data_IF_565208266824
#
_entry.id   IF_565208266824
#
_cell.length_a   1.000
_cell.length_b   1.000
_cell.length_c   1.000
_cell.angle_alpha   90.00
_cell.angle_beta   90.00
_cell.angle_gamma   90.00
#
_symmetry.space_group_name_H-M   'P 1'
#
loop_
_entity.id
_entity.type
_entity.pdbx_description
1 polymer ?
#
# COMPACT_ATOMS: atom_id res chain seq x y z
N UNK A 1 6.91 -37.06 -26.77
CA UNK A 1 5.62 -36.48 -26.53
C UNK A 1 4.59 -37.71 -26.79
N UNK A 2 3.46 -38.50 -26.38
CA UNK A 2 2.60 -39.78 -27.22
C UNK A 2 1.80 -38.29 -28.17
N UNK A 3 2.20 -37.98 -29.18
CA UNK A 3 1.34 -37.52 -29.55
C UNK A 3 0.82 -38.74 -31.17
N UNK A 4 -0.35 -38.19 -32.27
CA UNK A 4 -1.02 -38.74 -33.07
C UNK A 4 -0.33 -37.96 -34.35
N UNK A 5 0.15 -38.62 -35.30
CA UNK A 5 0.37 -38.73 -36.61
C UNK A 5 -1.04 -39.07 -37.62
N UNK A 6 -1.61 -37.71 -38.03
CA UNK A 6 -2.75 -38.07 -38.85
C UNK A 6 -2.47 -37.75 -40.58
N UNK A 7 -3.05 -38.55 -41.34
CA UNK A 7 -3.10 -38.26 -42.86
C UNK A 7 -4.30 -37.89 -43.20
N UNK A 8 -3.87 -36.50 -43.77
CA UNK A 8 -5.40 -35.94 -43.95
C UNK A 8 -5.19 -35.93 -45.22
N UNK A 9 -6.42 -36.11 -45.99
CA UNK A 9 -6.87 -35.98 -46.95
C UNK A 9 -7.65 -34.52 -47.53
N UNK A 10 -7.37 -33.84 -48.46
CA UNK A 10 -8.50 -32.45 -48.78
C UNK A 10 -9.34 -33.51 -49.91
N UNK A 11 -10.82 -32.75 -49.40
CA UNK A 11 -11.56 -33.25 -50.00
C UNK A 11 -12.19 -32.55 -51.68
N UNK A 12 -11.50 -31.47 -51.61
CA UNK A 12 -11.46 -30.47 -52.45
C UNK A 12 -10.30 -30.94 -54.02
N UNK A 13 -9.12 -30.65 -53.37
CA UNK A 13 -7.92 -30.56 -53.87
C UNK A 13 -7.27 -32.34 -53.96
N UNK A 14 -7.63 -33.12 -53.44
CA UNK A 14 -7.49 -34.27 -52.87
C UNK A 14 -5.92 -34.86 -52.72
N UNK A 15 -5.10 -33.18 -52.34
CA UNK A 15 -4.00 -33.17 -51.69
C UNK A 15 -3.58 -33.90 -50.31
N UNK A 16 -2.78 -34.47 -49.92
CA UNK A 16 -2.62 -35.33 -49.11
C UNK A 16 -1.33 -34.95 -48.16
N UNK A 17 -1.72 -34.24 -46.62
CA UNK A 17 -0.84 -33.54 -46.04
C UNK A 17 -0.85 -34.42 -44.46
N UNK A 18 0.11 -35.01 -43.77
CA UNK A 18 0.51 -35.55 -42.75
C UNK A 18 0.50 -34.09 -41.41
N UNK A 19 -0.65 -34.38 -40.42
CA UNK A 19 -0.46 -33.20 -39.63
C UNK A 19 -0.10 -34.75 -38.07
N UNK A 20 1.32 -33.72 -37.51
CA UNK A 20 1.60 -34.27 -36.21
C UNK A 20 1.06 -33.43 -35.45
N UNK A 21 -0.12 -33.81 -34.86
CA UNK A 21 -0.49 -33.38 -33.11
C UNK A 21 0.36 -33.80 -31.90
N UNK A 22 0.92 -33.31 -31.44
CA UNK A 22 2.18 -33.43 -30.17
C UNK A 22 1.70 -32.17 -29.20
N UNK A 23 1.80 -33.07 -27.86
CA UNK A 23 1.82 -31.83 -26.72
C UNK A 23 3.05 -31.07 -26.53
N UNK A 24 2.50 -29.76 -26.37
CA UNK A 24 4.00 -28.85 -26.00
C UNK A 24 4.36 -29.69 -25.00
N UNK A 25 5.88 -29.55 -25.07
CA UNK A 25 6.55 -29.96 -24.13
C UNK A 25 7.05 -29.54 -22.65
N UNK A 26 6.82 -29.65 -21.11
CA UNK A 26 6.66 -29.11 -20.37
C UNK A 26 8.32 -28.80 -20.52
N UNK A 27 8.69 -27.90 -19.81
CA UNK A 27 10.14 -27.34 -19.29
C UNK A 27 9.83 -26.21 -18.01
N UNK A 28 11.05 -26.57 -17.02
CA UNK A 28 11.51 -26.55 -16.07
C UNK A 28 11.69 -24.88 -15.39
N UNK A 29 11.23 -23.98 -15.20
CA UNK A 29 12.06 -22.61 -15.22
C UNK A 29 12.09 -22.60 -13.65
N UNK A 30 13.03 -21.59 -13.47
CA UNK A 30 13.26 -20.77 -11.63
C UNK A 30 12.51 -19.98 -11.80
N UNK A 31 11.66 -19.86 -10.53
CA UNK A 31 10.73 -18.35 -9.97
C UNK A 31 11.36 -18.21 -8.66
N UNK A 32 11.31 -16.60 -8.55
CA UNK A 32 11.70 -15.93 -7.01
C UNK A 32 10.51 -15.91 -6.81
N UNK A 33 9.89 -16.21 -5.58
CA UNK A 33 8.56 -16.01 -4.91
C UNK A 33 8.75 -14.85 -3.82
N UNK A 34 8.16 -14.20 -3.85
CA UNK A 34 8.36 -13.36 -3.28
C UNK A 34 7.50 -12.37 -2.34
N UNK A 35 7.13 -12.80 -0.69
CA UNK A 35 6.02 -12.52 -0.04
C UNK A 35 6.73 -11.60 1.04
N UNK A 36 5.87 -10.33 1.22
CA UNK A 36 6.79 -9.29 1.76
C UNK A 36 8.07 -9.04 1.97
N UNK A 37 8.99 -9.73 3.86
CA UNK A 37 10.04 -9.65 3.54
C UNK A 37 10.88 -10.90 3.30
N UNK A 38 10.17 -11.99 2.58
CA UNK A 38 10.46 -13.40 2.60
C UNK A 38 10.38 -14.05 0.98
N UNK A 39 11.33 -14.36 1.13
CA UNK A 39 11.83 -14.76 -0.77
C UNK A 39 11.97 -16.46 -0.75
N UNK A 40 11.98 -16.86 -1.65
CA UNK A 40 11.70 -18.72 -2.10
C UNK A 40 12.37 -18.34 -3.05
N UNK A 41 13.24 -19.22 -3.41
CA UNK A 41 13.48 -19.93 -4.96
C UNK A 41 12.60 -21.29 -5.37
N UNK A 42 11.90 -21.50 -6.05
CA UNK A 42 10.98 -22.30 -6.69
C UNK A 42 11.10 -22.76 -8.03
N UNK A 43 11.17 -24.04 -8.36
CA UNK A 43 10.91 -24.60 -9.85
C UNK A 43 9.74 -24.57 -10.15
N UNK A 44 9.14 -24.09 -11.63
CA UNK A 44 7.70 -24.45 -11.85
C UNK A 44 7.77 -24.70 -13.52
N UNK A 45 7.03 -25.78 -13.58
CA UNK A 45 6.37 -26.31 -15.10
C UNK A 45 5.66 -25.67 -16.05
N UNK A 46 6.31 -25.31 -17.11
CA UNK A 46 5.51 -24.43 -18.03
C UNK A 46 5.48 -25.04 -18.96
N UNK A 47 5.00 -24.84 -20.18
CA UNK A 47 4.77 -25.23 -21.39
C UNK A 47 5.96 -24.43 -22.49
N UNK A 48 6.53 -25.06 -23.29
CA UNK A 48 7.47 -24.68 -24.03
C UNK A 48 7.52 -23.36 -25.15
N UNK A 49 5.92 -23.63 -25.33
CA UNK A 49 5.12 -22.78 -25.97
C UNK A 49 4.45 -21.21 -25.16
N UNK A 50 4.90 -21.66 -24.08
CA UNK A 50 3.70 -20.36 -22.92
C UNK A 50 4.43 -18.80 -23.30
N UNK A 51 4.32 -18.18 -23.79
CA UNK A 51 4.43 -16.34 -23.60
C UNK A 51 4.23 -15.98 -22.12
N UNK A 52 5.61 -15.23 -21.84
CA UNK A 52 5.69 -14.91 -20.24
C UNK A 52 5.17 -13.66 -20.55
N UNK A 53 4.87 -12.69 -20.05
CA UNK A 53 4.32 -11.24 -19.56
C UNK A 53 4.49 -10.73 -18.59
N UNK A 54 5.32 -9.65 -18.14
CA UNK A 54 5.36 -8.96 -16.72
C UNK A 54 3.98 -8.36 -16.37
N UNK A 55 3.40 -8.78 -15.39
CA UNK A 55 1.84 -8.48 -14.70
C UNK A 55 1.25 -9.75 -14.56
N UNK A 56 1.58 -10.68 -15.61
CA UNK A 56 0.83 -12.17 -15.70
C UNK A 56 0.21 -12.56 -14.25
N UNK A 57 -0.37 -13.26 -13.82
CA UNK A 57 -0.74 -14.11 -12.62
C UNK A 57 -1.41 -15.18 -12.79
N UNK A 58 -0.53 -15.72 -12.02
CA UNK A 58 -0.53 -17.64 -11.67
C UNK A 58 -0.33 -17.90 -10.69
N UNK A 59 -1.37 -19.81 -9.80
CA UNK A 59 -0.86 -20.02 -8.62
C UNK A 59 -0.35 -20.78 -8.51
N UNK A 60 0.64 -20.59 -7.30
CA UNK A 60 1.60 -21.50 -6.55
C UNK A 60 1.54 -21.49 -4.76
N UNK A 61 1.02 -22.94 -4.59
CA UNK A 61 1.18 -23.13 -3.18
C UNK A 61 -0.01 -22.68 -2.72
N UNK A 62 -1.24 -22.85 -3.47
CA UNK A 62 -2.63 -21.93 -2.66
C UNK A 62 -2.75 -20.31 -2.88
N UNK A 63 -1.74 -19.89 -3.28
CA UNK A 63 -1.19 -17.89 -3.35
C UNK A 63 -1.10 -17.91 -4.55
N UNK A 64 -1.73 -16.68 -5.06
CA UNK A 64 -1.81 -16.32 -6.15
C UNK A 64 -0.19 -15.39 -6.38
N UNK A 65 0.24 -15.25 -7.66
CA UNK A 65 1.67 -14.95 -7.82
C UNK A 65 1.46 -13.86 -9.41
N UNK A 66 2.13 -12.69 -9.12
CA UNK A 66 1.73 -11.40 -10.46
C UNK A 66 3.58 -11.39 -10.72
N UNK A 67 3.72 -12.16 -11.95
CA UNK A 67 5.21 -11.39 -12.49
C UNK A 67 5.49 -10.13 -12.28
N UNK A 68 6.71 -9.70 -11.55
CA UNK A 68 7.19 -8.47 -11.52
C UNK A 68 8.51 -8.41 -12.07
N UNK A 69 9.22 -9.17 -12.59
CA UNK A 69 9.78 -8.70 -13.53
C UNK A 69 10.86 -10.47 -14.05
N UNK A 70 11.43 -10.40 -15.41
CA UNK A 70 11.85 -11.66 -16.34
C UNK A 70 13.21 -11.27 -16.64
N UNK A 71 14.35 -12.29 -16.66
CA UNK A 71 15.04 -12.65 -16.88
C UNK A 71 15.68 -13.03 -18.03
N UNK A 72 16.18 -12.54 -19.08
CA UNK A 72 16.61 -13.84 -20.22
C UNK A 72 18.01 -14.28 -19.75
N UNK A 73 17.98 -15.40 -20.42
CA UNK A 73 19.62 -16.24 -20.90
C UNK A 73 20.58 -15.47 -20.56
N UNK A 74 20.54 -14.26 -21.40
CA UNK A 74 21.55 -13.04 -21.72
C UNK A 74 21.78 -12.57 -20.11
N UNK A 75 20.71 -12.30 -19.20
CA UNK A 75 20.66 -11.70 -18.28
C UNK A 75 19.90 -10.54 -18.47
N UNK A 76 19.25 -9.94 -19.41
CA UNK A 76 18.49 -8.84 -19.54
C UNK A 76 17.21 -8.64 -19.10
N UNK A 77 16.62 -7.57 -18.36
CA UNK A 77 15.55 -7.74 -18.34
C UNK A 77 14.50 -7.39 -19.30
N UNK A 78 13.16 -8.44 -19.85
CA UNK A 78 12.47 -8.37 -20.68
C UNK A 78 10.61 -8.03 -20.15
N UNK A 79 10.11 -7.51 -20.98
CA UNK A 79 8.35 -7.44 -20.39
C UNK A 79 7.58 -8.72 -21.04
N UNK A 80 8.35 -9.16 -21.99
CA UNK A 80 7.63 -10.46 -22.29
C UNK A 80 8.79 -11.41 -23.12
N UNK A 81 8.60 -12.80 -22.99
CA UNK A 81 9.64 -13.32 -23.04
C UNK A 81 9.00 -14.92 -23.40
N UNK A 82 9.18 -15.44 -23.97
CA UNK A 82 9.24 -17.19 -24.35
C UNK A 82 9.43 -18.18 -23.31
N UNK A 83 9.03 -18.77 -22.38
CA UNK A 83 9.47 -19.74 -21.08
C UNK A 83 10.63 -20.34 -21.66
N UNK A 84 11.03 -20.55 -22.92
CA UNK A 84 12.16 -21.59 -22.99
C UNK A 84 13.33 -20.21 -22.67
N UNK A 85 13.51 -19.16 -23.28
CA UNK A 85 14.50 -18.38 -23.20
C UNK A 85 14.09 -17.40 -21.85
N UNK A 86 13.53 -18.13 -21.05
CA UNK A 86 13.44 -17.31 -19.72
C UNK A 86 14.44 -17.61 -18.51
N UNK A 87 15.39 -17.11 -18.24
CA UNK A 87 16.42 -17.76 -17.15
C UNK A 87 15.80 -17.62 -15.56
N UNK A 88 15.41 -16.56 -15.44
CA UNK A 88 14.89 -16.21 -14.04
C UNK A 88 13.80 -15.93 -14.09
N UNK A 89 12.61 -15.83 -13.23
CA UNK A 89 11.24 -15.00 -13.20
C UNK A 89 11.40 -14.91 -11.63
N UNK A 90 11.10 -13.14 -11.35
CA UNK A 90 10.36 -12.98 -9.92
C UNK A 90 8.74 -12.42 -10.18
N UNK A 91 8.42 -12.84 -9.02
CA UNK A 91 6.92 -13.08 -8.92
C UNK A 91 6.45 -12.21 -7.37
N UNK A 92 5.56 -11.68 -6.90
CA UNK A 92 5.00 -10.95 -6.36
C UNK A 92 3.85 -11.97 -5.81
N UNK A 93 3.71 -12.06 -4.59
CA UNK A 93 2.44 -11.97 -4.07
C UNK A 93 1.44 -11.20 -4.33
N UNK A 94 0.23 -11.79 -4.73
CA UNK A 94 -1.45 -10.55 -5.27
C UNK A 94 -2.45 -10.48 -4.48
N UNK A 95 -2.68 -12.23 -3.57
CA UNK A 95 -3.77 -12.46 -3.18
C UNK A 95 -4.19 -11.52 -1.87
N UNK A 96 -3.07 -11.07 -1.68
CA UNK A 96 -3.13 -10.08 -0.21
C UNK A 96 -2.34 -8.56 -0.55
N UNK A 97 -3.14 -7.29 -0.77
CA UNK A 97 -2.12 -6.06 -0.69
C UNK A 97 -1.89 -6.04 1.20
N UNK A 98 -0.56 -5.33 0.80
CA UNK A 98 0.41 -5.10 2.01
C UNK A 98 0.12 -3.24 2.12
N UNK A 99 -0.90 -2.40 2.43
CA UNK A 99 -1.17 -0.79 2.28
C UNK A 99 -0.65 -0.52 3.77
N UNK A 100 0.10 0.58 3.92
CA UNK A 100 0.64 1.18 4.64
C UNK A 100 -0.16 2.30 5.35
N UNK A 101 -0.02 2.39 6.72
CA UNK A 101 -1.29 3.10 7.29
C UNK A 101 -0.51 4.14 8.33
N UNK A 102 -0.57 5.17 8.28
CA UNK A 102 -0.37 6.32 9.09
C UNK A 102 -1.49 7.11 10.16
N UNK A 103 -1.30 6.48 11.30
CA UNK A 103 -2.46 7.03 12.22
C UNK A 103 -1.68 8.33 13.00
N UNK A 104 -2.63 9.15 12.68
CA UNK A 104 -2.52 10.59 13.84
C UNK A 104 -3.58 10.76 14.49
N UNK A 105 -2.97 10.69 16.42
CA UNK A 105 -3.55 11.49 17.41
C UNK A 105 -2.92 12.62 17.70
N UNK A 106 -3.09 14.00 17.73
CA UNK A 106 -2.92 15.54 17.87
C UNK A 106 -1.94 15.53 17.24
N UNK A 107 -0.43 15.91 18.16
CA UNK A 107 1.06 15.90 17.30
C UNK A 107 1.52 14.40 17.10
N UNK A 108 0.79 13.44 17.51
CA UNK A 108 1.89 12.32 17.29
C UNK A 108 1.23 11.45 16.09
N UNK A 109 2.25 11.06 15.66
CA UNK A 109 2.23 9.83 14.34
C UNK A 109 2.82 8.61 13.90
N UNK A 110 2.28 7.68 14.19
CA UNK A 110 2.54 6.16 14.05
C UNK A 110 2.52 5.46 12.58
N UNK A 111 3.28 5.00 12.33
CA UNK A 111 3.67 4.58 10.84
C UNK A 111 3.82 2.85 10.88
N UNK A 112 2.75 2.56 10.22
CA UNK A 112 2.25 0.61 10.35
C UNK A 112 1.93 0.52 9.35
N UNK A 113 1.71 -1.04 8.99
CA UNK A 113 0.89 -1.53 7.64
C UNK A 113 0.00 -2.95 8.20
N UNK A 114 -0.95 -2.46 7.09
CA UNK A 114 -1.95 -3.65 7.40
C UNK A 114 -2.22 -4.47 6.02
N UNK A 115 -2.15 -5.80 6.06
CA UNK A 115 -2.76 -6.58 5.06
C UNK A 115 -3.93 -6.62 4.93
N UNK A 116 -4.54 -6.64 3.39
CA UNK A 116 -5.88 -6.15 3.81
C UNK A 116 -5.82 -7.34 1.90
N UNK A 117 -7.43 -7.94 1.77
CA UNK A 117 -7.64 -8.95 0.11
C UNK A 117 -7.73 -8.13 -0.76
N UNK A 118 -6.72 -8.91 -2.06
CA UNK A 118 -7.16 -7.54 -2.85
C UNK A 118 -8.43 -7.51 -3.86
N UNK A 119 -8.67 -5.99 -4.01
CA UNK A 119 -9.76 -5.84 -4.38
C UNK A 119 -10.73 -5.27 -3.40
N UNK A 120 -10.10 -5.24 -1.93
CA UNK A 120 -10.71 -4.38 -1.25
C UNK A 120 -10.94 -3.16 -1.17
N UNK A 121 -11.97 -2.24 -0.86
CA UNK A 121 -12.59 -0.79 -1.44
C UNK A 121 -12.20 0.08 -0.16
N UNK A 122 -11.31 0.76 -0.29
CA UNK A 122 -10.98 1.93 1.04
C UNK A 122 -11.77 3.44 0.36
N UNK A 123 -12.94 4.05 1.03
CA UNK A 123 -13.31 5.44 0.85
C UNK A 123 -12.84 6.21 2.25
N UNK A 124 -12.41 7.59 1.05
CA UNK A 124 -11.80 8.53 1.80
C UNK A 124 -13.14 9.61 2.55
N UNK A 125 -12.98 9.80 4.00
CA UNK A 125 -13.54 10.28 4.62
C UNK A 125 -14.58 9.84 5.20
N UNK A 126 -14.58 8.53 5.56
CA UNK A 126 -14.77 7.31 6.15
C UNK A 126 -14.31 6.43 7.25
N UNK A 127 -15.09 5.73 7.94
CA UNK A 127 -14.44 5.38 9.62
C UNK A 127 -14.42 3.79 9.27
N UNK A 128 -12.82 3.16 9.88
CA UNK A 128 -12.71 1.89 9.51
C UNK A 128 -12.01 1.56 10.80
N UNK A 129 -12.55 0.18 11.23
CA UNK A 129 -11.56 -0.57 12.76
C UNK A 129 -10.39 -0.83 12.11
N UNK A 130 -9.58 -0.03 12.70
CA UNK A 130 -7.83 -0.41 12.79
C UNK A 130 -7.60 -0.37 14.49
N UNK A 131 -7.06 -1.76 14.62
CA UNK A 131 -6.38 -1.92 16.32
C UNK A 131 -7.24 -2.28 16.93
N UNK A 132 -8.35 -2.09 16.52
CA UNK A 132 -9.20 -2.43 17.83
C UNK A 132 -10.00 -0.94 18.33
N UNK A 133 -9.47 -0.24 17.37
CA UNK A 133 -10.08 1.35 17.54
C UNK A 133 -10.40 1.99 15.99
N UNK A 134 -11.61 2.62 16.46
CA UNK A 134 -12.36 3.26 15.14
C UNK A 134 -11.28 4.70 14.73
N UNK A 135 -11.38 4.85 13.50
CA UNK A 135 -10.65 5.64 13.14
C UNK A 135 -11.27 6.38 11.54
N UNK A 136 -11.29 7.36 11.56
CA UNK A 136 -11.60 8.19 10.13
C UNK A 136 -10.08 8.45 9.01
N UNK A 137 -10.73 7.89 8.18
CA UNK A 137 -9.92 8.14 6.81
C UNK A 137 -9.97 9.48 6.04
N UNK A 138 -8.82 9.82 6.66
CA UNK A 138 -8.43 11.57 6.27
C UNK A 138 -8.17 11.93 4.93
N UNK A 139 -7.18 10.78 4.08
CA UNK A 139 -6.97 10.59 3.00
C UNK A 139 -6.12 9.68 2.59
N UNK A 140 -6.25 9.52 1.46
CA UNK A 140 -5.71 7.62 0.32
C UNK A 140 -4.65 8.55 -0.53
N UNK A 141 -3.72 7.64 -0.52
CA UNK A 141 -2.64 7.63 -1.46
C UNK A 141 -2.06 7.07 -2.04
N UNK A 142 -2.38 7.43 -3.66
CA UNK A 142 -2.33 6.75 -4.92
C UNK A 142 -1.21 6.53 -5.51
N UNK A 143 -0.33 7.00 -4.94
CA UNK A 143 1.43 7.41 -5.77
C UNK A 143 1.25 8.61 -6.53
N UNK A 144 0.65 8.93 -7.44
CA UNK A 144 0.04 10.27 -7.99
C UNK A 144 -0.81 11.44 -7.64
N UNK A 145 -0.83 11.15 -6.61
CA UNK A 145 -1.67 12.43 -5.58
C UNK A 145 -2.53 11.65 -3.94
N UNK A 146 -3.04 12.63 -3.24
CA UNK A 146 -3.92 12.39 -2.62
C UNK A 146 -5.57 12.74 -2.69
N UNK A 147 -5.51 11.32 -2.32
CA UNK A 147 -7.39 11.15 -2.45
C UNK A 147 -8.14 11.67 -1.47
N UNK A 148 -9.20 12.68 -1.06
CA UNK A 148 -9.24 13.14 -0.24
C UNK A 148 -10.81 12.86 -0.04
N UNK A 149 -11.43 12.73 -1.13
CA UNK A 149 -12.89 11.93 -1.64
C UNK A 149 -12.92 11.01 -2.28
N UNK A 150 -14.14 10.18 -2.32
CA UNK A 150 -13.90 9.03 -3.41
C UNK A 150 -13.21 7.82 -2.88
N UNK A 151 -13.66 6.84 -3.50
CA UNK A 151 -12.92 5.10 -2.97
C UNK A 151 -12.02 4.96 -4.16
N UNK A 152 -10.89 4.17 -3.63
CA UNK A 152 -10.03 3.53 -4.13
C UNK A 152 -9.58 2.20 -3.82
N UNK A 153 -8.90 1.42 -4.45
CA UNK A 153 -9.29 -0.37 -4.95
C UNK A 153 -7.80 -0.27 -3.34
N UNK A 154 -7.74 -1.49 -2.79
CA UNK A 154 -6.51 -1.50 -1.47
C UNK A 154 -5.30 -1.68 -2.99
N UNK A 155 -5.02 -2.30 -4.16
CA UNK A 155 -3.41 -2.31 -5.10
C UNK A 155 -3.34 -1.21 -5.55
N UNK A 156 -4.02 -0.25 -5.68
CA UNK A 156 -3.78 1.38 -6.14
C UNK A 156 -3.16 2.08 -4.48
N UNK A 157 -3.20 1.73 -3.70
CA UNK A 157 -3.24 2.09 -2.05
C UNK A 157 -1.59 2.10 -1.87
N UNK A 158 -0.93 3.26 -2.05
CA UNK A 158 0.66 3.42 -1.47
C UNK A 158 0.24 3.53 -0.17
N UNK A 159 -0.51 5.03 0.85
CA UNK A 159 -0.69 4.68 2.20
C UNK A 159 -1.81 5.26 2.65
N UNK A 160 -2.25 5.25 3.48
CA UNK A 160 -4.03 5.58 4.40
C UNK A 160 -3.39 6.26 5.60
N UNK A 161 -3.76 7.75 5.53
CA UNK A 161 -3.88 8.67 6.66
C UNK A 161 -5.06 8.48 7.65
N UNK A 162 -4.60 8.03 8.51
CA UNK A 162 -6.15 7.79 9.42
C UNK A 162 -5.81 9.04 10.39
N UNK A 163 -7.11 9.36 10.98
CA UNK A 163 -7.29 10.49 11.71
C UNK A 163 -8.29 10.06 13.40
N UNK A 164 -8.01 10.76 14.48
CA UNK A 164 -9.60 10.57 15.67
C UNK A 164 -10.57 11.05 15.10
N UNK A 165 -11.53 9.99 14.71
CA UNK A 165 -12.91 10.76 14.40
C UNK A 165 -13.48 11.50 15.20
N UNK A 166 -13.49 13.26 14.63
CA UNK A 166 -14.23 14.15 15.66
C UNK A 166 -15.60 13.65 16.75
N UNK A 167 -15.04 13.93 18.01
CA UNK A 167 -15.93 13.71 19.31
C UNK A 167 -16.98 15.03 19.37
N UNK A 168 -18.32 13.89 18.77
CA UNK A 168 -19.27 15.52 18.88
C UNK A 168 -19.76 15.97 20.51
N UNK A 169 -19.87 15.57 21.69
CA UNK A 169 -20.16 15.71 22.91
C UNK A 169 -19.02 16.38 23.72
N UNK A 170 -18.01 15.93 23.36
CA UNK A 170 -16.95 16.62 24.00
C UNK A 170 -15.70 17.73 23.42
N UNK A 171 -15.18 18.64 23.53
CA UNK A 171 -13.79 19.02 22.70
C UNK A 171 -12.93 19.59 24.22
N UNK A 172 -12.25 18.69 24.67
CA UNK A 172 -11.64 19.23 25.52
C UNK A 172 -9.75 19.24 24.48
N UNK A 173 -9.70 20.50 24.67
CA UNK A 173 -8.34 20.49 24.11
C UNK A 173 -7.15 19.68 24.64
N UNK A 174 -6.47 18.26 23.76
CA UNK A 174 -5.66 18.00 24.16
C UNK A 174 -4.02 18.67 24.17
N UNK A 175 -4.33 19.20 23.12
CA UNK A 175 -2.63 20.25 22.70
C UNK A 175 -3.09 21.39 23.07
N UNK A 176 -1.95 22.28 23.04
CA UNK A 176 -1.98 23.34 23.16
C UNK A 176 -2.22 24.35 21.64
N UNK A 177 -2.08 23.77 20.76
CA UNK A 177 -2.70 24.52 19.70
C UNK A 177 -4.30 24.33 19.56
N UNK A 178 -4.88 23.22 19.87
CA UNK A 178 -5.94 23.30 19.76
C UNK A 178 -6.86 23.99 20.64
N UNK A 179 -5.97 24.14 22.06
CA UNK A 179 -6.69 25.22 23.03
C UNK A 179 -6.29 26.35 22.35
N UNK A 180 -5.65 26.61 21.38
CA UNK A 180 -5.83 28.13 21.36
C UNK A 180 -6.78 28.23 20.15
N UNK A 181 -7.09 27.12 19.49
CA UNK A 181 -7.95 27.54 18.20
C UNK A 181 -9.36 27.12 19.00
N UNK A 182 -9.98 26.56 19.61
CA UNK A 182 -11.07 26.63 20.63
C UNK A 182 -11.15 28.02 21.79
N UNK A 183 -10.12 28.04 21.68
CA UNK A 183 -10.39 29.49 22.39
C UNK A 183 -10.53 30.88 21.22
N UNK A 184 -9.84 30.85 19.84
CA UNK A 184 -10.21 31.65 19.04
C UNK A 184 -11.64 31.13 18.66
N UNK A 185 -12.62 30.18 19.02
CA UNK A 185 -13.78 29.25 18.19
C UNK A 185 -15.05 29.78 19.09
N UNK A 186 -14.42 30.09 20.76
CA UNK A 186 -15.40 30.01 21.78
C UNK A 186 -15.75 28.55 22.04
N UNK A 187 -15.14 27.83 21.59
CA UNK A 187 -15.16 25.97 22.02
C UNK A 187 -14.97 26.18 23.17
N UNK A 188 -14.20 26.46 23.82
CA UNK A 188 -13.45 26.74 25.19
C UNK A 188 -14.54 27.21 25.95
N UNK A 189 -15.22 26.86 27.28
CA UNK A 189 -16.09 26.70 28.25
C UNK A 189 -15.40 28.28 28.66
N UNK A 190 -15.72 27.92 30.56
CA UNK A 190 -14.93 28.82 31.31
C UNK A 190 -13.87 27.78 31.57
N UNK A 191 -12.34 29.03 31.07
CA UNK A 191 -10.99 28.20 30.77
C UNK A 191 -9.91 29.79 31.40
N UNK A 192 -10.07 30.54 32.88
CA UNK A 192 -9.25 31.28 32.86
C UNK A 192 -7.86 30.97 33.18
N UNK A 193 -7.32 31.98 32.84
CA UNK A 193 -5.72 31.95 32.29
C UNK A 193 -5.00 31.56 33.98
N UNK A 194 -4.38 30.39 34.06
CA UNK A 194 -3.36 29.75 35.35
C UNK A 194 -3.02 30.92 35.87
N UNK A 195 -3.50 31.36 37.63
CA UNK A 195 -2.92 32.29 37.86
C UNK A 195 -1.31 31.94 38.45
N UNK A 196 -0.44 33.16 38.23
CA UNK A 196 0.68 32.79 38.32
C UNK A 196 1.26 32.70 39.87
N UNK A 197 1.80 31.82 40.16
CA UNK A 197 2.48 31.13 41.51
C UNK A 197 2.99 32.55 42.31
N UNK A 198 2.27 33.00 43.18
CA UNK A 198 2.44 34.26 43.78
C UNK A 198 3.95 34.25 44.02
N UNK A 199 5.37 35.04 43.80
CA UNK A 199 6.66 34.92 43.86
C UNK A 199 6.65 35.85 44.79
N UNK A 200 7.23 34.67 45.87
CA UNK A 200 7.63 34.76 47.11
C UNK A 200 8.97 35.56 47.01
N UNK A 201 8.60 36.66 47.11
CA UNK A 201 10.04 37.70 46.90
C UNK A 201 10.91 37.71 48.29
N UNK A 202 12.06 37.39 48.50
CA UNK A 202 12.88 37.37 49.81
C UNK A 202 13.34 38.68 50.25
N UNK A 203 12.68 39.08 51.26
CA UNK A 203 13.21 40.25 52.17
C UNK A 203 15.05 40.69 51.49
N UNK A 204 14.62 41.97 51.04
CA UNK A 204 16.13 42.31 50.69
C UNK A 204 16.58 41.83 49.18
N UNK A 205 15.80 41.59 48.28
CA UNK A 205 15.75 41.42 47.13
C UNK A 205 14.76 42.38 46.40
N UNK A 206 15.71 43.11 45.64
CA UNK A 206 14.67 43.84 44.72
C UNK A 206 14.89 43.19 42.89
N UNK A 207 13.47 42.50 42.85
CA UNK A 207 13.19 41.83 41.24
C UNK A 207 13.30 42.48 40.33
N UNK A 208 14.60 43.05 39.49
CA UNK A 208 14.34 43.76 38.03
C UNK A 208 13.71 43.07 37.23
N UNK A 209 12.13 43.38 37.17
CA UNK A 209 11.20 43.16 36.86
C UNK A 209 10.81 44.53 35.13
N UNK A 210 11.79 44.95 35.09
CA UNK A 210 11.15 45.73 33.56
C UNK A 210 11.30 44.71 32.40
N UNK A 211 9.95 44.02 31.99
CA UNK A 211 9.66 43.06 30.98
C UNK A 211 9.40 44.26 29.75
N UNK A 212 9.81 44.53 29.20
CA UNK A 212 9.93 45.84 28.23
C UNK A 212 8.60 45.38 27.58
N UNK A 213 7.78 45.93 27.61
CA UNK A 213 6.13 45.94 26.88
C UNK A 213 6.77 46.47 25.22
N UNK A 214 6.47 45.41 24.38
CA UNK A 214 7.15 45.31 22.96
C UNK A 214 5.97 46.38 22.62
N UNK A 215 6.34 47.63 21.68
CA UNK A 215 5.03 48.41 20.95
C UNK A 215 4.89 47.44 20.00
N UNK A 216 3.36 47.89 19.89
CA UNK A 216 2.65 47.67 18.88
C UNK A 216 3.35 47.83 17.23
N UNK A 217 3.48 46.89 16.37
CA UNK A 217 3.76 47.38 14.98
C UNK A 217 3.06 48.20 14.69
N UNK A 218 3.40 48.84 13.68
CA UNK A 218 2.22 49.73 12.57
C UNK A 218 2.18 49.15 11.60
#
# INVERSE_FOLDING_TARGET
>A
GNGRDLLLKCTTCAAITNLHIRQPKSITVPFILTDGPHSRRTEIELDDDEELTVGDVFEDDEMLWSINQIIDNSGHKKTTLMSTDAAIISALRTDMVRVKITTTRGEYSDSSSMLVDYGTKFTADTKIDYQGEVWRIRAIHTGAGRTLRGTVEAQDIKRIYLHEPPNLEHFEPKTPRERRQAWKEGRLGYNPNPEPPKEVTKKRVTPSNKRKKKRPRK
#
